data_IF_530340158335
#
_entry.id   IF_530340158335
#
_cell.length_a   1.000
_cell.length_b   1.000
_cell.length_c   1.000
_cell.angle_alpha   90.00
_cell.angle_beta   90.00
_cell.angle_gamma   90.00
#
_symmetry.space_group_name_H-M   'P 1'
#
loop_
_entity.id
_entity.type
_entity.pdbx_description
1 polymer ?
#
# COMPACT_ATOMS: atom_id res chain seq x y z
N UNK A 1 11.37 7.25 0.81
CA UNK A 1 11.59 6.10 1.66
C UNK A 1 10.86 5.38 2.59
N UNK A 2 10.74 4.09 2.82
CA UNK A 2 9.78 3.04 3.63
C UNK A 2 10.37 2.62 4.43
N UNK A 3 9.60 2.70 5.14
CA UNK A 3 10.13 1.61 6.37
C UNK A 3 9.12 1.26 7.93
N UNK A 4 9.45 -0.20 8.15
CA UNK A 4 8.51 -0.40 8.96
C UNK A 4 9.29 -0.83 10.59
N UNK A 5 9.59 -0.12 11.63
CA UNK A 5 10.67 -0.85 12.23
C UNK A 5 10.40 -2.31 12.57
N UNK A 6 11.45 -2.77 13.10
CA UNK A 6 11.85 -3.97 13.67
C UNK A 6 11.24 -4.98 12.52
N UNK A 7 11.32 -4.66 11.06
CA UNK A 7 11.43 -5.34 10.04
C UNK A 7 11.50 -5.84 9.06
N UNK A 8 12.70 -6.20 7.66
CA UNK A 8 13.12 -6.01 7.02
C UNK A 8 12.87 -4.79 5.73
N UNK A 9 11.60 -4.70 6.16
CA UNK A 9 11.15 -3.21 5.14
C UNK A 9 11.79 -2.01 5.88
N UNK A 10 12.47 -1.56 4.33
CA UNK A 10 13.55 -0.69 4.77
C UNK A 10 13.79 -0.18 3.47
N UNK A 11 12.96 0.65 2.61
CA UNK A 11 13.68 0.59 1.38
C UNK A 11 13.58 2.04 0.90
N UNK A 12 14.21 2.54 -0.24
CA UNK A 12 13.49 3.52 -1.24
C UNK A 12 12.51 2.63 -1.98
N UNK A 13 12.06 4.36 -2.41
CA UNK A 13 10.60 4.01 -3.28
C UNK A 13 11.02 5.17 -4.32
N UNK A 14 10.70 4.01 -5.25
CA UNK A 14 11.08 4.47 -7.01
C UNK A 14 9.56 5.19 -7.45
N UNK A 15 9.46 5.74 -8.57
CA UNK A 15 8.90 5.71 -9.61
C UNK A 15 8.85 5.95 -10.75
N UNK A 16 7.88 5.77 -11.70
CA UNK A 16 8.07 6.19 -12.94
C UNK A 16 6.72 6.34 -13.64
N UNK A 17 6.69 6.58 -14.92
CA UNK A 17 5.31 7.22 -15.65
C UNK A 17 4.30 5.94 -16.46
N UNK A 18 5.01 4.68 -15.30
CA UNK A 18 3.68 3.81 -14.81
C UNK A 18 4.40 2.59 -14.14
N UNK A 19 3.48 1.29 -14.16
CA UNK A 19 3.57 0.54 -12.63
C UNK A 19 4.36 -1.03 -13.13
N UNK A 20 5.16 -0.84 -14.29
CA UNK A 20 5.62 -1.97 -14.67
C UNK A 20 7.22 -1.90 -14.50
N UNK A 21 7.49 -0.88 -15.06
CA UNK A 21 10.06 -0.52 -15.10
C UNK A 21 9.99 -0.91 -13.75
N UNK A 22 9.70 -0.90 -12.66
CA UNK A 22 10.02 -0.93 -11.40
C UNK A 22 10.04 -2.29 -10.57
N UNK A 23 9.05 -3.16 -11.51
CA UNK A 23 8.64 -4.47 -11.32
C UNK A 23 10.14 -5.68 -11.47
N UNK A 24 11.25 -5.07 -12.57
CA UNK A 24 12.10 -5.61 -12.99
C UNK A 24 13.60 -5.08 -13.11
N UNK A 25 13.47 -4.05 -12.05
CA UNK A 25 14.53 -2.59 -11.96
C UNK A 25 14.64 -2.46 -10.80
N UNK A 26 16.32 -2.60 -10.65
CA UNK A 26 16.27 -1.77 -8.83
C UNK A 26 16.50 -0.01 -9.28
N UNK A 27 16.84 0.44 -7.82
CA UNK A 27 17.04 1.40 -7.50
C UNK A 27 18.26 2.01 -8.00
N UNK A 28 19.08 1.50 -8.93
CA UNK A 28 20.09 2.15 -9.93
C UNK A 28 19.51 1.92 -11.01
N UNK A 29 18.62 1.27 -11.47
CA UNK A 29 17.88 1.40 -13.15
C UNK A 29 18.50 -0.05 -14.13
N UNK A 30 18.85 -0.71 -12.93
CA UNK A 30 19.42 -2.12 -13.52
C UNK A 30 18.47 -3.72 -13.47
N UNK A 31 18.29 -4.31 -14.26
CA UNK A 31 17.33 -5.13 -13.94
C UNK A 31 18.10 -6.00 -12.86
N UNK A 32 16.70 -6.39 -12.17
CA UNK A 32 17.11 -7.33 -10.78
C UNK A 32 15.60 -7.99 -10.45
N UNK A 33 15.54 -9.40 -10.52
CA UNK A 33 14.31 -9.73 -10.28
C UNK A 33 13.61 -9.52 -9.37
N UNK A 34 13.91 -8.92 -8.23
CA UNK A 34 13.32 -8.38 -6.88
C UNK A 34 12.55 -7.31 -7.12
N UNK A 35 13.14 -6.64 -8.36
CA UNK A 35 12.39 -5.08 -8.63
C UNK A 35 12.80 -4.04 -7.41
N UNK A 36 12.41 -3.09 -7.48
CA UNK A 36 12.07 -1.84 -6.15
C UNK A 36 10.77 -2.21 -5.82
N UNK A 37 11.32 -1.42 -4.77
CA UNK A 37 9.56 -0.49 -4.15
C UNK A 37 9.20 0.48 -5.22
N UNK A 38 7.78 0.53 -5.58
CA UNK A 38 7.59 1.80 -6.54
C UNK A 38 5.76 2.33 -5.89
N UNK A 39 6.10 3.48 -6.24
CA UNK A 39 5.18 4.20 -6.41
C UNK A 39 4.30 3.82 -7.55
N UNK A 40 2.35 4.24 -7.17
CA UNK A 40 1.78 3.97 -8.31
C UNK A 40 2.29 5.61 -9.38
N UNK A 41 2.43 5.10 -10.73
CA UNK A 41 2.51 6.38 -11.59
C UNK A 41 1.33 7.41 -11.85
N UNK A 42 0.36 7.13 -11.20
CA UNK A 42 -1.13 8.15 -11.05
C UNK A 42 -0.91 9.01 -9.77
N UNK A 43 0.28 8.13 -9.05
CA UNK A 43 -0.37 9.27 -7.65
C UNK A 43 1.11 10.14 -7.58
N UNK A 44 0.90 11.48 -6.96
CA UNK A 44 1.60 12.46 -6.91
C UNK A 44 2.31 12.77 -5.72
N UNK A 45 3.56 12.91 -5.25
CA UNK A 45 4.03 12.78 -4.58
C UNK A 45 4.04 14.69 -3.78
N UNK A 46 3.75 15.71 -4.56
CA UNK A 46 3.39 16.69 -4.15
C UNK A 46 3.19 17.85 -5.20
N UNK A 47 2.07 18.35 -5.52
CA UNK A 47 1.08 18.05 -3.65
C UNK A 47 0.50 17.01 -4.14
N UNK A 48 0.47 16.62 -2.58
CA UNK A 48 0.07 14.87 -2.55
C UNK A 48 -0.77 14.61 -2.65
N UNK A 49 -0.98 13.44 -3.21
CA UNK A 49 -2.65 12.74 -3.28
C UNK A 49 -2.97 12.23 -2.33
N UNK A 50 -4.43 11.96 -2.07
CA UNK A 50 -4.55 11.65 -0.74
C UNK A 50 -4.35 10.05 -0.45
N UNK A 51 -4.42 9.30 -1.45
CA UNK A 51 -3.67 7.94 -1.11
C UNK A 51 -2.52 7.47 -2.04
N UNK A 52 -1.29 7.72 -1.22
CA UNK A 52 -0.38 7.01 -2.10
C UNK A 52 -0.39 5.52 -1.81
N UNK A 53 -0.07 4.75 -3.17
CA UNK A 53 -0.12 3.23 -3.52
C UNK A 53 1.71 3.07 -3.83
N UNK A 54 2.00 2.23 -3.07
CA UNK A 54 3.23 1.26 -2.86
C UNK A 54 2.74 -0.44 -3.27
N UNK A 55 3.70 -0.39 -3.98
CA UNK A 55 3.77 -2.00 -4.80
C UNK A 55 5.08 -2.07 -4.76
N UNK A 56 5.26 -3.91 -4.26
CA UNK A 56 6.57 -4.74 -3.93
C UNK A 56 6.48 -5.67 -4.44
N UNK A 57 7.09 -6.22 -4.59
CA UNK A 57 7.22 -8.19 -5.11
C UNK A 57 7.01 -8.65 -3.39
N UNK A 58 6.58 -9.86 -3.53
CA UNK A 58 5.66 -10.95 -3.02
C UNK A 58 7.32 -12.42 -2.66
N UNK A 59 8.26 -11.44 -1.94
CA UNK A 59 9.34 -12.38 -2.40
C UNK A 59 9.49 -13.60 -0.98
N UNK A 60 9.80 -14.78 -1.32
CA UNK A 60 9.57 -16.24 -0.77
C UNK A 60 10.57 -16.08 -0.07
N UNK A 61 11.50 -15.07 0.02
CA UNK A 61 12.72 -15.46 0.94
C UNK A 61 12.65 -13.91 2.40
N UNK A 62 11.62 -13.10 2.21
CA UNK A 62 10.70 -12.20 2.96
C UNK A 62 10.93 -11.15 2.18
N UNK A 63 11.97 -10.65 1.50
CA UNK A 63 12.26 -9.34 1.30
C UNK A 63 11.37 -8.78 0.23
N UNK A 64 11.74 -7.35 -0.10
CA UNK A 64 10.79 -6.51 -0.60
C UNK A 64 9.54 -6.54 0.22
N UNK A 65 8.10 -6.58 0.05
CA UNK A 65 6.96 -6.96 0.59
C UNK A 65 6.80 -8.68 0.86
N UNK A 66 8.02 -9.19 0.59
CA UNK A 66 7.19 -10.71 1.21
C UNK A 66 7.11 -10.84 2.49
N UNK A 67 7.01 -10.35 3.20
CA UNK A 67 6.87 -10.21 4.97
C UNK A 67 5.01 -9.13 5.27
N UNK A 68 4.78 -8.63 4.56
CA UNK A 68 3.54 -7.89 4.18
C UNK A 68 2.54 -8.95 4.70
N UNK A 69 2.30 -10.16 4.42
CA UNK A 69 1.53 -11.34 5.05
C UNK A 69 1.23 -11.14 6.27
N UNK A 70 2.19 -11.35 6.54
CA UNK A 70 2.45 -11.55 8.64
C UNK A 70 1.04 -10.56 9.04
N UNK A 71 0.68 -9.18 8.52
CA UNK A 71 -0.08 -8.95 8.73
C UNK A 71 -1.59 -9.30 9.30
N UNK A 72 -1.63 -10.31 8.36
CA UNK A 72 -2.95 -11.63 7.94
C UNK A 72 -2.79 -12.20 9.81
N UNK A 73 -1.87 -11.96 10.64
CA UNK A 73 -2.17 -11.92 11.95
C UNK A 73 -2.08 -11.01 12.93
N UNK A 74 -3.65 -10.63 13.62
CA UNK A 74 -3.56 -9.43 14.21
C UNK A 74 -2.60 -9.06 15.10
N UNK A 75 -1.62 -10.09 16.06
CA UNK A 75 -0.69 -10.13 17.06
C UNK A 75 0.59 -9.26 16.03
N UNK A 76 0.44 -9.48 14.92
CA UNK A 76 1.90 -8.98 14.35
C UNK A 76 1.71 -7.15 13.63
N UNK A 77 0.58 -7.17 13.30
CA UNK A 77 -0.19 -5.40 12.91
C UNK A 77 -0.16 -5.13 15.00
N UNK A 78 -0.59 -5.24 15.79
CA UNK A 78 -0.26 -4.75 17.26
C UNK A 78 1.50 -4.40 17.78
N UNK A 79 2.18 -5.44 16.77
CA UNK A 79 3.80 -4.87 17.15
C UNK A 79 4.34 -4.28 15.98
N UNK A 80 3.56 -3.76 14.79
CA UNK A 80 3.89 -3.65 14.00
C UNK A 80 2.99 -2.23 13.57
N UNK A 81 2.79 -1.75 14.29
CA UNK A 81 1.15 -0.96 13.95
C UNK A 81 1.88 0.41 13.19
N UNK A 82 3.06 1.01 13.20
CA UNK A 82 3.43 2.26 12.57
C UNK A 82 4.41 2.22 11.15
N UNK A 83 3.81 2.75 10.32
CA UNK A 83 4.41 2.87 9.08
C UNK A 83 5.53 4.21 8.54
N UNK A 84 6.37 4.54 8.39
CA UNK A 84 7.08 5.56 8.20
C UNK A 84 7.09 5.77 6.95
N UNK A 85 7.12 6.48 6.08
CA UNK A 85 7.38 7.20 4.70
C UNK A 85 7.48 8.76 4.37
N UNK A 86 8.51 8.52 4.34
CA UNK A 86 9.13 10.04 3.86
C UNK A 86 9.63 9.97 2.13
N UNK A 87 8.86 11.08 1.79
CA UNK A 87 9.31 11.46 0.28
C UNK A 87 10.04 12.47 0.22
N UNK A 88 11.04 13.12 -0.74
CA UNK A 88 11.66 14.76 -1.05
C UNK A 88 11.53 15.27 -0.27
N UNK A 89 9.60 15.74 -0.24
CA UNK A 89 9.21 16.84 0.00
C UNK A 89 8.87 17.01 1.53
N UNK A 90 8.37 15.78 2.06
CA UNK A 90 7.41 15.96 2.90
C UNK A 90 7.94 13.84 3.93
N UNK A 91 8.38 14.07 5.41
CA UNK A 91 7.88 13.11 6.34
C UNK A 91 6.92 12.53 6.67
N UNK A 92 6.69 11.60 6.96
CA UNK A 92 5.06 10.76 7.54
C UNK A 92 5.17 9.70 8.09
N UNK A 93 4.50 9.51 8.71
CA UNK A 93 3.90 8.34 9.98
C UNK A 93 2.63 8.57 9.83
N UNK A 94 2.48 7.01 9.35
CA UNK A 94 1.08 6.40 9.10
C UNK A 94 0.85 5.26 10.30
N UNK A 95 -0.42 5.01 10.54
CA UNK A 95 -1.26 4.01 11.68
C UNK A 95 -1.92 3.21 10.80
N UNK A 96 -1.61 1.74 10.97
CA UNK A 96 -2.04 0.83 10.31
C UNK A 96 -3.65 0.57 10.14
N UNK A 97 -4.43 0.61 9.73
CA UNK A 97 -5.76 0.87 9.88
C UNK A 97 -6.64 -0.33 8.86
N UNK A 98 -6.60 -0.76 7.87
CA UNK A 98 -7.23 -2.13 7.28
C UNK A 98 -5.96 -3.17 6.87
N UNK A 99 -6.56 -4.08 6.77
CA UNK A 99 -5.70 -5.46 6.19
C UNK A 99 -6.14 -6.42 6.00
N UNK A 100 -6.55 -6.65 4.16
CA UNK A 100 -7.20 -7.44 3.67
C UNK A 100 -6.55 -8.41 2.61
N UNK A 101 -7.00 -9.22 1.62
CA UNK A 101 -7.12 -10.09 0.64
C UNK A 101 -7.74 -9.49 -0.25
N UNK A 102 -7.57 -8.90 -1.57
CA UNK A 102 -7.94 -8.55 -3.13
C UNK A 102 -7.72 -9.25 -4.12
N UNK A 103 -7.83 -9.17 -4.94
CA UNK A 103 -7.90 -9.57 -6.08
C UNK A 103 -8.23 -8.38 -7.59
N UNK A 104 -6.66 -8.74 -8.54
CA UNK A 104 -6.79 -7.69 -9.55
C UNK A 104 -7.83 -7.96 -10.47
N UNK A 105 -9.15 -7.42 -10.76
CA UNK A 105 -10.22 -7.22 -11.16
C UNK A 105 -10.08 -6.89 -12.90
N UNK A 106 -10.53 -7.08 -13.84
CA UNK A 106 -10.87 -6.57 -15.12
C UNK A 106 -11.49 -5.25 -15.00
N UNK A 107 -11.19 -4.56 -16.04
CA UNK A 107 -11.22 -2.92 -15.85
C UNK A 107 -13.00 -2.79 -16.11
N UNK A 108 -13.52 -3.95 -16.96
CA UNK A 108 -15.24 -4.12 -17.24
C UNK A 108 -15.57 -4.80 -15.66
N UNK A 109 -15.25 -5.05 -14.69
CA UNK A 109 -15.48 -5.73 -13.73
C UNK A 109 -16.29 -4.78 -12.69
N UNK A 110 -17.64 -4.84 -12.44
CA UNK A 110 -18.13 -3.63 -11.50
C UNK A 110 -18.19 -4.48 -9.82
N UNK A 111 -17.28 -3.76 -9.31
CA UNK A 111 -16.60 -4.60 -8.37
C UNK A 111 -15.60 -3.10 -7.18
N UNK A 112 -15.48 -3.00 -5.91
CA UNK A 112 -14.51 -1.88 -5.74
C UNK A 112 -13.61 -2.57 -5.96
N UNK A 113 -11.94 -1.42 -6.38
CA UNK A 113 -10.86 -1.76 -6.86
C UNK A 113 -10.03 -1.05 -6.24
N UNK A 114 -9.51 -1.04 -5.02
CA UNK A 114 -8.45 -0.13 -4.03
C UNK A 114 -7.58 0.61 -4.57
N UNK A 115 -7.39 -0.40 -6.21
CA UNK A 115 -6.02 0.26 -6.32
C UNK A 115 -6.61 1.59 -7.63
N UNK A 116 -7.52 1.78 -7.49
CA UNK A 116 -8.31 3.08 -8.06
C UNK A 116 -8.50 4.56 -7.17
N UNK A 117 -8.45 4.49 -6.07
CA UNK A 117 -8.76 5.11 -5.05
C UNK A 117 -7.55 6.00 -4.98
N UNK A 118 -7.34 6.65 -5.57
CA UNK A 118 -5.88 7.95 -5.64
C UNK A 118 -6.57 8.93 -4.44
N UNK A 119 -7.37 9.63 -5.14
CA UNK A 119 -8.17 10.62 -4.79
C UNK A 119 -9.51 10.77 -4.62
N UNK A 120 -10.01 11.30 -3.58
CA UNK A 120 -11.97 10.98 -4.13
C UNK A 120 -12.30 12.44 -4.08
N UNK A 121 -13.55 12.82 -5.04
CA UNK A 121 -14.18 13.54 -5.88
C UNK A 121 -15.21 14.50 -4.63
N UNK A 122 -15.02 13.59 -3.38
CA UNK A 122 -16.26 13.51 -2.74
C UNK A 122 -15.91 13.01 -1.31
N UNK A 123 -16.55 13.80 -0.26
CA UNK A 123 -16.74 13.05 1.40
C UNK A 123 -17.66 11.95 1.16
N UNK A 124 -18.41 11.94 0.21
CA UNK A 124 -19.19 10.76 0.11
C UNK A 124 -19.28 9.41 -0.51
N UNK A 125 -17.34 10.22 -1.52
CA UNK A 125 -16.99 8.58 -2.39
C UNK A 125 -15.98 8.25 -1.21
N UNK A 126 -15.02 9.20 -0.51
CA UNK A 126 -14.19 8.60 0.24
C UNK A 126 -14.96 7.98 1.33
N UNK A 127 -15.95 8.65 1.86
CA UNK A 127 -16.41 7.54 3.28
C UNK A 127 -17.04 6.21 2.55
N UNK A 128 -17.99 5.79 1.20
CA UNK A 128 -17.83 4.70 0.54
C UNK A 128 -16.78 3.81 0.33
N UNK A 129 -15.10 4.18 0.01
CA UNK A 129 -14.25 4.01 0.12
C UNK A 129 -13.70 2.93 1.42
N UNK A 130 -13.76 4.26 2.67
CA UNK A 130 -13.52 3.70 3.61
C UNK A 130 -13.88 2.21 4.06
N UNK A 131 -15.79 2.56 4.12
CA UNK A 131 -16.43 1.52 4.24
C UNK A 131 -16.09 0.27 3.48
N UNK A 132 -15.98 -0.13 2.28
CA UNK A 132 -15.63 -1.02 1.36
C UNK A 132 -14.54 -2.03 1.58
N UNK A 133 -13.25 -1.03 2.45
CA UNK A 133 -11.92 -1.60 2.81
C UNK A 133 -12.11 -2.22 4.42
N UNK A 134 -12.87 -1.63 5.34
CA UNK A 134 -13.67 -1.93 6.24
C UNK A 134 -14.13 -3.32 6.45
N UNK A 135 -15.01 -3.39 5.74
CA UNK A 135 -16.04 -4.88 5.27
C UNK A 135 -14.65 -5.47 4.68
N UNK A 136 -13.59 -5.34 3.66
CA UNK A 136 -12.74 -6.53 3.92
C UNK A 136 -12.18 -6.62 4.41
N UNK A 137 -11.73 -5.73 5.65
CA UNK A 137 -10.16 -5.76 6.36
C UNK A 137 -10.47 -7.17 7.33
N UNK A 138 -9.94 -8.16 7.95
CA UNK A 138 -9.37 -9.23 8.08
C UNK A 138 -9.80 -9.15 9.95
N UNK A 139 -9.69 -7.85 10.20
CA UNK A 139 -10.03 -7.94 11.52
C UNK A 139 -10.22 -6.44 11.81
N UNK A 140 -10.90 -5.83 12.81
CA UNK A 140 -10.77 -4.30 13.43
C UNK A 140 -9.46 -3.68 13.83
N UNK A 141 -9.04 -2.52 13.74
CA UNK A 141 -7.94 -2.32 14.20
C UNK A 141 -8.51 -1.10 15.10
N UNK A 142 -9.66 -0.43 15.24
CA UNK A 142 -10.71 0.87 15.70
C UNK A 142 -9.76 2.13 15.46
N UNK A 143 -8.79 2.04 14.47
CA UNK A 143 -8.37 2.89 13.52
C UNK A 143 -9.42 3.60 12.63
N UNK A 144 -10.13 4.75 12.28
CA UNK A 144 -10.73 4.93 10.77
C UNK A 144 -10.24 6.42 10.69
N UNK A 145 -10.56 6.76 9.44
CA UNK A 145 -10.08 7.98 8.62
C UNK A 145 -11.36 9.00 8.28
N UNK A 146 -11.28 10.02 7.90
CA UNK A 146 -12.29 11.13 7.56
C UNK A 146 -12.03 11.83 6.24
N UNK A 147 -12.94 12.29 5.77
CA UNK A 147 -12.50 13.04 4.40
C UNK A 147 -11.75 14.62 4.82
N UNK A 148 -10.49 13.90 3.60
CA UNK A 148 -9.38 15.04 4.17
C UNK A 148 -8.16 14.16 4.31
N UNK A 149 -8.50 13.09 5.19
CA UNK A 149 -7.02 12.14 6.08
C UNK A 149 -6.54 11.41 4.48
N UNK A 150 -5.41 11.94 4.74
CA UNK A 150 -3.98 10.94 4.16
C UNK A 150 -3.85 9.55 4.54
N UNK A 151 -3.41 8.97 3.11
CA UNK A 151 -3.56 7.58 3.23
C UNK A 151 -2.05 7.14 2.57
N UNK A 152 -1.68 6.15 2.78
CA UNK A 152 -0.72 5.43 2.40
C UNK A 152 -1.21 3.46 2.67
N UNK A 153 -1.59 3.21 1.05
CA UNK A 153 -1.52 1.21 0.77
C UNK A 153 -0.39 0.72 0.51
N UNK A 154 0.10 0.07 0.84
CA UNK A 154 0.98 -1.00 0.55
C UNK A 154 0.41 -2.35 -0.24
N UNK A 155 0.79 -2.54 -1.33
CA UNK A 155 0.31 -3.94 -2.18
C UNK A 155 0.77 -4.67 -2.72
N UNK A 156 0.80 -5.84 -2.35
CA UNK A 156 1.84 -7.28 -3.22
C UNK A 156 1.41 -8.43 -3.81
N UNK A 157 1.98 -8.94 -4.33
CA UNK A 157 1.71 -9.97 -5.00
C UNK A 157 0.47 -11.22 -3.62
N UNK A 158 -0.22 -11.65 -3.27
CA UNK A 158 -0.98 -12.41 -3.06
C UNK A 158 -0.99 -14.31 -3.51
N UNK A 159 0.38 -14.92 -3.41
CA UNK A 159 -0.02 -16.49 -4.26
C UNK A 159 -0.81 -17.11 -3.75
N UNK A 160 -1.75 -17.25 -2.73
CA UNK A 160 -2.42 -18.12 -2.37
C UNK A 160 -3.97 -18.30 -3.15
N UNK A 161 -3.74 -16.91 -4.42
CA UNK A 161 -4.93 -17.02 -5.20
C UNK A 161 -4.53 -16.35 -6.02
N UNK A 162 -5.05 -16.83 -7.25
CA UNK A 162 -4.67 -16.32 -9.00
C UNK A 162 -5.33 -14.65 -8.72
N UNK A 163 -3.66 -13.95 -9.43
CA UNK A 163 -4.13 -12.00 -9.52
C UNK A 163 -4.54 -12.00 -7.59
N UNK A 164 -4.12 -12.52 -7.20
CA UNK A 164 -4.52 -12.31 -5.64
C UNK A 164 -3.46 -11.12 -5.07
N UNK A 165 -4.38 -10.43 -3.97
CA UNK A 165 -3.39 -9.00 -3.63
C UNK A 165 -3.20 -9.00 -2.12
N UNK A 166 -2.17 -8.96 -1.10
CA UNK A 166 -1.98 -8.37 0.30
C UNK A 166 -2.26 -7.31 0.21
N UNK A 167 -2.96 -6.61 0.87
CA UNK A 167 -3.23 -4.94 1.00
C UNK A 167 -3.26 -4.34 2.74
N UNK A 168 -2.23 -3.95 2.53
CA UNK A 168 -2.32 -2.66 4.40
C UNK A 168 -2.66 -1.23 3.70
N UNK A 169 -3.69 -0.86 4.25
CA UNK A 169 -3.97 0.21 4.40
C UNK A 169 -3.44 1.22 5.93
N UNK A 170 -3.23 2.48 5.98
CA UNK A 170 -2.76 3.01 6.70
C UNK A 170 -3.06 4.88 6.53
N UNK A 171 -3.60 5.30 7.85
CA UNK A 171 -3.76 6.23 8.07
C UNK A 171 -2.71 7.72 8.37
N UNK A 172 -2.31 8.71 7.75
CA UNK A 172 -1.08 9.76 8.19
C UNK A 172 -1.91 10.34 9.49
N UNK A 173 -0.90 10.24 10.64
CA UNK A 173 -0.70 10.89 12.38
C UNK A 173 0.13 11.98 12.14
N UNK A 174 1.21 12.10 11.85
CA UNK A 174 2.25 12.95 11.60
C UNK A 174 2.70 12.99 10.22
#
# INVERSE_FOLDING_TARGET
>A
WLKIDDTIIDYPVMQTANNEYYLDHNFNQEKDNNGSIFMDAECVAYPRSQNLILYGHHMRSGKMFGDLEKYARESYFKEHSIIQFDTIYEKGTYQVMYVFRAKVLKENEIAFKYYQFIDANSGEEFNSYMKEMEEMSLYDTGITAEYGDELLTLSTCDHSQTDGRFVVVAKRVR
#
